data_IF_030459943476
#
_entry.id   IF_030459943476
#
_cell.length_a   1.000
_cell.length_b   1.000
_cell.length_c   1.000
_cell.angle_alpha   90.00
_cell.angle_beta   90.00
_cell.angle_gamma   90.00
#
_symmetry.space_group_name_H-M   'P 1'
#
loop_
_entity.id
_entity.type
_entity.pdbx_description
1 polymer ?
#
# COMPACT_ATOMS: atom_id res chain seq x y z
N UNK A 1 -23.79 18.28 -25.65
CA UNK A 1 -24.43 17.43 -24.10
C UNK A 1 -22.76 17.49 -23.57
N UNK A 2 -23.26 18.53 -22.25
CA UNK A 2 -22.17 18.18 -21.14
C UNK A 2 -21.94 17.04 -20.22
N UNK A 3 -21.14 15.99 -20.16
CA UNK A 3 -20.50 15.42 -19.37
C UNK A 3 -20.67 16.24 -17.67
N UNK A 4 -21.91 15.50 -17.17
CA UNK A 4 -22.34 15.55 -15.97
C UNK A 4 -21.34 15.52 -14.64
N UNK A 5 -20.65 16.15 -14.62
CA UNK A 5 -19.42 15.79 -13.48
C UNK A 5 -20.09 14.89 -12.63
N UNK A 6 -19.56 13.95 -11.88
CA UNK A 6 -20.20 12.57 -11.08
C UNK A 6 -20.71 13.57 -10.18
N UNK A 7 -21.81 13.54 -9.07
CA UNK A 7 -21.36 14.13 -8.02
C UNK A 7 -20.73 13.37 -6.87
N UNK A 8 -20.08 14.24 -5.71
CA UNK A 8 -19.34 13.96 -4.51
C UNK A 8 -20.13 12.48 -4.22
N UNK A 9 -21.41 12.57 -4.04
CA UNK A 9 -21.81 11.06 -3.37
C UNK A 9 -21.83 10.33 -4.36
N UNK A 10 -21.52 10.29 -5.75
CA UNK A 10 -21.86 9.07 -6.33
C UNK A 10 -20.09 8.23 -6.17
N UNK A 11 -18.92 9.33 -6.61
CA UNK A 11 -17.48 8.45 -5.69
C UNK A 11 -17.62 7.90 -4.56
N UNK A 12 -18.13 8.50 -3.56
CA UNK A 12 -18.49 7.81 -1.89
C UNK A 12 -18.99 7.18 -1.76
N UNK A 13 -20.51 6.52 -2.76
CA UNK A 13 -21.09 5.25 -2.66
C UNK A 13 -20.19 4.66 -3.48
N UNK A 14 -19.47 4.59 -4.69
CA UNK A 14 -18.49 4.01 -5.53
C UNK A 14 -17.32 3.27 -4.52
N UNK A 15 -17.01 4.16 -3.57
CA UNK A 15 -15.56 3.58 -2.38
C UNK A 15 -16.02 3.12 -1.91
N UNK A 16 -17.69 2.92 -1.21
CA UNK A 16 -18.17 2.40 -0.05
C UNK A 16 -18.30 1.00 -0.60
N UNK A 17 -18.78 0.71 -1.81
CA UNK A 17 -18.80 -0.72 -2.61
C UNK A 17 -17.59 -1.25 -2.56
N UNK A 18 -16.30 -0.81 -3.20
CA UNK A 18 -15.08 -1.63 -3.30
C UNK A 18 -14.21 -1.39 -1.25
N UNK A 19 -14.89 -0.60 -0.44
CA UNK A 19 -14.48 -0.53 0.65
C UNK A 19 -15.21 -1.83 1.67
N UNK A 20 -16.31 -1.89 1.69
CA UNK A 20 -17.13 -2.96 1.87
C UNK A 20 -17.80 -2.52 3.26
N UNK A 21 -17.68 -1.15 3.92
CA UNK A 21 -17.72 -0.59 4.72
C UNK A 21 -18.68 1.18 4.89
N UNK A 22 -19.78 1.36 5.22
CA UNK A 22 -20.12 2.69 5.25
C UNK A 22 -19.27 3.66 5.95
N UNK A 23 -19.06 4.87 4.82
CA UNK A 23 -18.11 5.84 4.77
C UNK A 23 -18.56 7.48 4.85
N UNK A 24 -18.60 7.88 5.98
CA UNK A 24 -19.41 8.92 6.63
C UNK A 24 -18.90 10.17 5.54
N UNK A 25 -19.73 11.24 5.20
CA UNK A 25 -19.23 12.30 4.39
C UNK A 25 -17.84 13.19 4.41
N UNK A 26 -17.55 13.49 5.81
CA UNK A 26 -16.54 13.63 6.33
C UNK A 26 -14.98 12.71 6.56
N UNK A 27 -14.99 11.60 6.58
CA UNK A 27 -14.40 10.45 6.22
C UNK A 27 -14.04 10.64 4.64
N UNK A 28 -15.30 10.47 3.84
CA UNK A 28 -14.91 10.51 2.58
C UNK A 28 -14.06 11.72 1.86
N UNK A 29 -14.35 12.70 2.68
CA UNK A 29 -13.46 14.62 2.11
C UNK A 29 -12.14 13.94 2.80
N UNK A 30 -11.33 13.54 3.90
CA UNK A 30 -10.96 12.99 4.03
C UNK A 30 -10.06 12.18 3.02
N UNK A 31 -10.07 11.12 2.72
CA UNK A 31 -9.49 9.91 1.88
C UNK A 31 -9.98 10.45 0.41
N UNK A 32 -10.47 11.38 -0.12
CA UNK A 32 -10.84 11.76 -1.26
C UNK A 32 -9.57 12.66 -1.19
N UNK A 33 -9.21 13.66 -0.86
CA UNK A 33 -8.06 14.53 -0.55
C UNK A 33 -6.43 13.37 -0.28
N UNK A 34 -6.90 12.50 -0.02
CA UNK A 34 -5.20 11.72 0.46
C UNK A 34 -5.13 10.59 -0.74
N UNK A 35 -6.24 10.54 -1.41
CA UNK A 35 -6.07 9.86 -2.72
C UNK A 35 -5.95 10.21 -3.92
N UNK A 36 -6.16 11.78 -3.70
CA UNK A 36 -5.62 12.69 -4.66
C UNK A 36 -4.11 13.26 -4.70
N UNK A 37 -3.81 13.52 -3.18
CA UNK A 37 -2.17 13.81 -3.15
C UNK A 37 -1.39 12.78 -3.05
N UNK A 38 -2.12 11.20 -3.27
CA UNK A 38 -1.20 10.03 -3.22
C UNK A 38 -1.01 10.12 -5.03
N UNK A 39 -1.35 10.75 -5.80
CA UNK A 39 -1.47 10.84 -7.28
C UNK A 39 -2.64 10.03 -7.94
N UNK A 40 -3.53 9.27 -6.90
CA UNK A 40 -4.34 8.17 -7.28
C UNK A 40 -5.56 9.83 -8.25
N UNK A 41 -5.98 8.91 -9.35
CA UNK A 41 -7.19 9.88 -10.29
C UNK A 41 -8.65 9.39 -9.39
N UNK A 42 -9.65 10.30 -9.68
CA UNK A 42 -10.92 10.27 -9.07
C UNK A 42 -11.60 9.09 -10.13
N UNK A 43 -11.53 8.21 -10.45
CA UNK A 43 -11.93 7.21 -11.15
C UNK A 43 -12.14 6.12 -10.82
N UNK A 44 -12.88 5.06 -11.34
CA UNK A 44 -13.51 3.36 -10.49
C UNK A 44 -11.93 2.69 -10.04
N UNK A 45 -10.68 2.78 -11.43
CA UNK A 45 -10.04 2.16 -10.79
C UNK A 45 -8.85 2.68 -9.60
N UNK A 46 -8.88 3.97 -9.62
CA UNK A 46 -8.42 4.70 -8.18
C UNK A 46 -8.96 4.14 -6.99
N UNK A 47 -10.43 4.51 -6.95
CA UNK A 47 -11.04 4.22 -6.01
C UNK A 47 -10.98 2.98 -5.54
N UNK A 48 -10.88 1.58 -6.31
CA UNK A 48 -10.75 0.12 -5.86
C UNK A 48 -9.78 0.10 -5.39
N UNK A 49 -8.46 0.75 -5.97
CA UNK A 49 -7.01 0.60 -5.39
C UNK A 49 -6.89 0.90 -3.99
N UNK A 50 -7.84 2.91 -3.61
CA UNK A 50 -7.37 3.10 -2.85
C UNK A 50 -8.47 2.26 -1.61
N UNK A 51 -9.33 1.65 -1.85
CA UNK A 51 -10.31 1.13 -1.07
C UNK A 51 -9.61 -0.21 -0.31
N UNK A 52 -9.07 -0.98 -1.20
CA UNK A 52 -7.85 -1.97 -0.85
C UNK A 52 -6.90 -1.92 -0.37
N UNK A 53 -6.00 -0.26 -0.34
CA UNK A 53 -5.01 -0.25 0.42
C UNK A 53 -5.88 0.30 2.11
N UNK A 54 -6.83 1.21 2.10
CA UNK A 54 -7.67 1.31 3.07
C UNK A 54 -8.32 0.09 4.35
N UNK A 55 -8.42 -1.00 3.14
CA UNK A 55 -9.17 -2.25 3.92
C UNK A 55 -7.61 -3.14 4.34
N UNK A 56 -6.62 -3.02 3.70
CA UNK A 56 -5.28 -3.72 4.47
C UNK A 56 -4.82 -2.41 5.47
N UNK A 57 -4.65 -1.43 5.29
CA UNK A 57 -3.85 -0.60 5.98
C UNK A 57 -4.96 0.58 6.51
N UNK A 58 -5.75 0.45 7.80
CA UNK A 58 -6.90 1.74 7.58
C UNK A 58 -6.37 2.78 8.53
N UNK A 59 -5.78 2.83 9.49
CA UNK A 59 -4.81 4.14 9.67
C UNK A 59 -3.87 4.75 9.00
N UNK A 60 -2.86 3.94 8.14
CA UNK A 60 -2.18 4.26 7.21
C UNK A 60 -1.93 5.44 6.65
N UNK A 61 -1.60 6.32 5.55
CA UNK A 61 -1.43 7.15 4.61
C UNK A 61 -0.88 6.49 3.41
N UNK A 62 -1.86 6.86 2.63
CA UNK A 62 -1.14 6.36 0.98
C UNK A 62 -0.22 7.69 0.70
N UNK A 63 1.59 7.43 0.49
CA UNK A 63 1.74 8.21 -0.20
C UNK A 63 1.98 8.39 -2.00
N UNK A 64 2.44 9.48 -2.45
CA UNK A 64 2.71 9.51 -3.75
C UNK A 64 4.58 8.64 -4.19
N UNK A 65 5.07 8.64 -3.18
CA UNK A 65 6.30 8.11 -3.13
C UNK A 65 6.30 6.51 -2.66
N UNK A 66 5.53 6.24 -2.05
CA UNK A 66 5.22 4.94 -1.67
C UNK A 66 4.45 4.31 -3.42
N UNK A 67 3.46 5.15 -3.61
CA UNK A 67 3.06 4.30 -4.67
C UNK A 67 3.98 4.32 -5.94
N UNK A 68 5.11 5.11 -6.12
CA UNK A 68 5.57 5.17 -6.97
C UNK A 68 7.01 4.21 -6.85
N UNK A 69 7.81 4.43 -5.62
CA UNK A 69 8.32 3.04 -5.03
C UNK A 69 7.73 1.57 -5.73
N UNK A 70 6.64 1.32 -5.28
CA UNK A 70 5.68 0.13 -5.74
C UNK A 70 5.81 -0.46 -7.00
N UNK A 71 5.06 0.77 -7.49
CA UNK A 71 4.67 0.52 -9.43
C UNK A 71 6.46 0.57 -9.70
N UNK A 72 7.26 1.44 -9.31
CA UNK A 72 8.76 0.69 -10.17
C UNK A 72 9.54 -0.64 -9.85
N UNK A 73 9.26 -0.80 -8.73
CA UNK A 73 9.42 -2.13 -8.14
C UNK A 73 8.53 -3.10 -8.72
N UNK A 74 7.70 -3.24 -9.19
CA UNK A 74 6.69 -4.14 -9.85
C UNK A 74 7.34 -4.25 -11.42
N UNK A 75 7.09 -3.16 -11.48
CA UNK A 75 7.30 -3.09 -13.19
C UNK A 75 9.09 -4.08 -13.87
N UNK A 76 9.77 -3.02 -12.40
CA UNK A 76 11.49 -3.83 -12.51
C UNK A 76 11.27 -5.01 -12.17
N UNK A 77 10.89 -5.90 -11.77
CA UNK A 77 10.58 -7.02 -11.36
C UNK A 77 9.64 -8.09 -11.99
N UNK A 78 8.64 -7.32 -12.80
CA UNK A 78 7.57 -7.92 -13.17
C UNK A 78 7.72 -9.32 -14.09
N UNK A 79 8.72 -9.57 -14.93
CA UNK A 79 9.26 -11.56 -15.18
C UNK A 79 9.87 -12.12 -14.05
N UNK A 80 9.81 -11.57 -12.73
CA UNK A 80 10.33 -12.38 -11.76
C UNK A 80 9.86 -13.03 -11.26
N UNK A 81 9.48 -14.90 -10.86
CA UNK A 81 8.22 -15.67 -10.60
C UNK A 81 8.47 -15.81 -9.32
N UNK A 82 9.81 -15.86 -8.58
CA UNK A 82 9.99 -17.14 -7.76
C UNK A 82 11.75 -15.82 -6.90
N UNK A 83 11.57 -15.81 -5.69
CA UNK A 83 12.73 -15.12 -4.91
C UNK A 83 12.87 -16.16 -3.45
N UNK A 84 14.12 -15.98 -3.55
CA UNK A 84 15.03 -16.28 -1.96
C UNK A 84 14.55 -15.37 -0.71
N UNK A 85 14.29 -15.56 0.19
CA UNK A 85 13.67 -14.71 1.45
C UNK A 85 15.21 -13.90 1.19
N UNK A 86 16.58 -13.98 1.32
CA UNK A 86 17.29 -12.81 1.58
C UNK A 86 17.37 -12.24 0.06
N UNK A 87 17.08 -12.43 -1.28
CA UNK A 87 17.13 -11.55 -2.20
C UNK A 87 15.31 -10.77 -1.76
N UNK A 88 14.83 -11.19 -1.36
CA UNK A 88 13.50 -9.94 -0.78
C UNK A 88 14.38 -9.47 0.16
N UNK A 89 14.54 -9.11 1.21
CA UNK A 89 15.39 -8.73 2.21
C UNK A 89 15.95 -7.40 1.29
N UNK A 90 16.99 -8.04 1.02
CA UNK A 90 18.46 -7.10 0.16
C UNK A 90 17.13 -6.03 -1.03
N UNK A 91 15.79 -6.58 -1.48
CA UNK A 91 15.41 -5.95 -2.31
C UNK A 91 14.96 -4.49 -1.44
N UNK A 92 14.25 -4.75 -0.38
CA UNK A 92 13.63 -4.41 0.92
C UNK A 92 14.49 -3.23 1.32
N UNK A 93 15.71 -3.48 1.82
CA UNK A 93 16.85 -2.68 2.13
C UNK A 93 17.28 -1.32 0.95
N UNK A 94 17.45 -2.20 -0.14
CA UNK A 94 17.65 -1.01 -1.22
C UNK A 94 16.62 -0.08 -1.60
N UNK A 95 15.25 -0.45 -1.18
CA UNK A 95 14.12 0.75 -1.52
C UNK A 95 13.89 1.46 0.25
N UNK A 96 14.54 0.91 1.27
CA UNK A 96 14.65 1.48 2.47
C UNK A 96 15.47 1.25 3.15
N UNK A 97 17.08 2.00 2.81
CA UNK A 97 18.11 1.66 3.43
C UNK A 97 18.26 1.67 5.20
N UNK A 98 17.50 2.54 5.22
CA UNK A 98 17.22 2.69 7.36
C UNK A 98 16.33 1.68 7.80
N UNK A 99 15.69 0.64 6.69
CA UNK A 99 14.52 -0.02 7.38
C UNK A 99 15.34 -1.17 8.92
N UNK A 100 14.94 -1.64 10.09
CA UNK A 100 15.31 -2.21 11.08
C UNK A 100 14.62 -3.58 10.53
N UNK A 101 15.58 -4.84 10.90
CA UNK A 101 15.29 -5.89 10.79
C UNK A 101 13.82 -6.75 11.18
N UNK A 102 13.49 -5.94 12.25
CA UNK A 102 12.17 -6.27 13.15
C UNK A 102 11.32 -5.80 12.16
N UNK A 103 11.28 -4.55 11.87
CA UNK A 103 9.96 -4.28 10.65
C UNK A 103 10.13 -5.18 9.00
N UNK A 104 11.06 -5.89 8.90
CA UNK A 104 11.18 -6.67 7.47
C UNK A 104 10.40 -7.94 8.15
N UNK A 105 10.70 -8.48 9.43
CA UNK A 105 10.24 -9.01 10.01
C UNK A 105 8.49 -9.31 10.39
N UNK A 106 8.19 -7.86 10.64
CA UNK A 106 7.14 -7.58 10.55
C UNK A 106 6.11 -7.33 9.14
N UNK A 107 6.77 -6.82 8.34
CA UNK A 107 6.53 -6.74 7.08
C UNK A 107 5.72 -8.27 6.13
N UNK A 108 6.66 -9.08 6.34
CA UNK A 108 6.15 -10.56 6.23
C UNK A 108 5.41 -11.31 6.58
N UNK A 109 5.17 -11.00 8.08
CA UNK A 109 4.21 -11.37 9.14
C UNK A 109 2.82 -10.67 8.89
N UNK A 110 2.92 -8.93 8.38
CA UNK A 110 1.59 -8.59 7.60
C UNK A 110 0.82 -9.02 6.81
N UNK A 111 1.81 -9.76 5.78
CA UNK A 111 1.79 -10.67 4.17
C UNK A 111 1.40 -11.68 4.49
N UNK A 112 0.86 -12.26 5.89
CA UNK A 112 0.95 -14.09 6.47
C UNK A 112 1.73 -14.82 6.13
N UNK A 113 3.23 -14.43 6.27
CA UNK A 113 4.07 -15.03 5.86
C UNK A 113 5.10 -15.08 7.29
N UNK A 114 6.14 -16.53 7.55
CA UNK A 114 7.23 -16.19 8.53
C UNK A 114 8.60 -16.03 7.55
N UNK A 115 9.13 -14.98 8.00
CA UNK A 115 11.07 -15.11 6.78
C UNK A 115 11.73 -15.94 7.31
N UNK A 116 11.92 -16.52 6.06
CA UNK A 116 13.12 -17.47 6.31
C UNK A 116 14.06 -17.01 4.80
N UNK A 117 15.66 -16.86 5.08
CA UNK A 117 16.33 -16.38 3.94
C UNK A 117 16.41 -17.77 2.88
N UNK A 118 16.53 -19.06 2.91
CA UNK A 118 16.17 -19.54 2.01
C UNK A 118 15.29 -20.20 1.63
N UNK A 119 14.19 -20.01 1.80
CA UNK A 119 13.08 -20.19 1.60
C UNK A 119 12.64 -19.19 0.41
N UNK A 120 11.64 -19.78 -1.03
CA UNK A 120 11.00 -19.46 -2.07
C UNK A 120 9.91 -18.56 -1.91
N UNK A 121 9.68 -17.86 -2.12
CA UNK A 121 8.21 -16.62 -2.04
C UNK A 121 8.15 -16.38 -3.39
N UNK A 122 6.34 -16.87 -3.62
CA UNK A 122 6.42 -16.19 -5.42
C UNK A 122 6.07 -14.62 -5.16
N UNK A 123 5.64 -14.09 -6.44
CA UNK A 123 6.16 -12.95 -6.75
C UNK A 123 4.80 -12.08 -6.04
N UNK A 124 3.88 -12.77 -6.12
CA UNK A 124 2.46 -12.11 -5.21
C UNK A 124 2.68 -11.58 -3.79
N UNK A 125 3.45 -12.78 -2.87
CA UNK A 125 3.54 -13.04 -1.79
C UNK A 125 5.04 -11.78 -1.75
N UNK A 126 6.12 -11.66 -2.30
CA UNK A 126 6.80 -10.52 -2.27
C UNK A 126 6.25 -9.00 -2.63
N UNK A 127 5.37 -8.93 -3.63
CA UNK A 127 4.91 -7.84 -3.46
C UNK A 127 4.11 -7.27 -2.76
N UNK A 128 3.53 -8.19 -1.59
CA UNK A 128 2.51 -7.94 -1.06
C UNK A 128 4.10 -7.64 0.50
N UNK A 129 4.97 -8.39 0.62
CA UNK A 129 5.59 -7.80 1.72
C UNK A 129 6.92 -6.57 1.60
N UNK A 130 6.68 -6.10 0.20
CA UNK A 130 7.52 -4.86 -0.51
C UNK A 130 6.19 -3.56 0.22
N UNK A 131 4.87 -4.29 -0.34
CA UNK A 131 4.08 -3.32 0.41
C UNK A 131 4.13 -3.21 1.92
N UNK A 132 4.11 -3.94 3.00
CA UNK A 132 4.16 -3.59 4.00
C UNK A 132 5.19 -2.88 4.25
N UNK A 133 6.47 -3.19 3.78
CA UNK A 133 7.90 -2.55 4.24
C UNK A 133 7.76 -1.20 3.74
N UNK A 134 7.21 -1.03 2.67
CA UNK A 134 7.45 0.58 2.41
C UNK A 134 5.93 1.24 3.06
N UNK A 135 5.03 0.63 3.48
CA UNK A 135 4.06 1.25 4.26
C UNK A 135 4.62 1.47 6.08
N UNK A 136 5.28 0.50 6.50
CA UNK A 136 5.61 0.36 7.62
C UNK A 136 6.84 0.14 8.24
N UNK A 137 8.18 0.35 7.56
CA UNK A 137 9.31 0.32 7.89
C UNK A 137 10.04 1.94 7.79
N UNK A 138 9.18 2.68 7.05
CA UNK A 138 9.38 3.96 7.09
C UNK A 138 8.86 5.20 8.49
N UNK A 139 8.10 4.43 9.18
CA UNK A 139 7.45 4.79 10.48
C UNK A 139 8.72 4.31 11.49
N UNK A 140 9.57 5.54 11.90
CA UNK A 140 9.82 5.11 13.17
C UNK A 140 8.95 5.33 14.21
N UNK A 141 8.83 3.71 14.72
CA UNK A 141 7.94 3.78 16.50
C UNK A 141 8.78 4.66 17.29
N UNK A 142 8.62 6.19 16.78
CA UNK A 142 9.23 6.81 18.08
C UNK A 142 7.65 7.12 18.84
N UNK A 143 7.41 5.85 19.68
CA UNK A 143 6.66 5.92 20.72
C UNK A 143 7.35 7.15 21.84
N UNK A 144 6.30 8.11 22.12
CA UNK A 144 6.63 8.84 23.25
C UNK A 144 7.35 9.36 23.60
N UNK A 145 7.59 10.97 23.68
CA UNK A 145 7.60 11.49 24.60
C UNK A 145 7.04 11.95 25.41
N UNK A 146 6.93 11.28 26.37
CA UNK A 146 6.22 12.04 28.05
C UNK A 146 7.29 13.44 28.11
#
# INVERSE_FOLDING_TARGET
MPKTAKSIDTYRKTFQSFYGKPVTLLQWTRYSREMLESGLPLNTKGLELFAKFKQRCPRAVLSKAVLESLKDFQIKHRNKTEWYGAEVEAAIRKLLPAIAEIQIYRAFYRAGLSFRAKRIYEQKQVYDVVFYALIYGGTDERTGSK
#
